data_IF_337453498044
#
_entry.id   IF_337453498044
#
_cell.length_a   1.000
_cell.length_b   1.000
_cell.length_c   1.000
_cell.angle_alpha   90.00
_cell.angle_beta   90.00
_cell.angle_gamma   90.00
#
_symmetry.space_group_name_H-M   'P 1'
#
loop_
_entity.id
_entity.type
_entity.pdbx_description
1 polymer ?
#
# COMPACT_ATOMS: atom_id res chain seq x y z
N UNK A 1 -13.91 3.87 9.68
CA UNK A 1 -13.92 3.97 8.06
C UNK A 1 -12.55 4.35 8.50
N UNK A 2 -11.69 4.19 8.00
CA UNK A 2 -10.42 5.03 7.57
C UNK A 2 -10.06 5.59 6.10
N UNK A 3 -9.88 6.69 6.42
CA UNK A 3 -9.47 7.22 4.90
C UNK A 3 -7.99 8.17 5.39
N UNK A 4 -6.72 7.56 4.45
CA UNK A 4 -5.60 8.37 4.39
C UNK A 4 -5.59 9.09 3.00
N UNK A 5 -5.13 10.12 3.54
CA UNK A 5 -4.67 11.27 2.51
C UNK A 5 -2.77 11.19 2.48
N UNK A 6 -2.29 10.83 1.42
CA UNK A 6 -0.76 11.05 0.70
C UNK A 6 -0.61 12.47 0.38
N UNK A 7 -0.29 13.42 1.01
CA UNK A 7 -0.10 15.19 0.10
C UNK A 7 1.30 15.25 0.83
N UNK A 8 1.67 16.83 -0.38
CA UNK A 8 3.31 17.19 0.57
C UNK A 8 2.77 18.09 0.99
N UNK A 9 3.75 18.65 1.75
CA UNK A 9 3.14 19.81 2.62
C UNK A 9 2.63 20.81 2.31
N UNK A 10 2.79 21.67 0.59
CA UNK A 10 2.72 22.36 0.00
C UNK A 10 1.25 22.35 -0.77
N UNK A 11 0.71 20.88 -0.55
CA UNK A 11 -0.62 21.04 -1.12
C UNK A 11 -1.86 20.96 0.70
N UNK A 12 -1.17 20.98 1.58
CA UNK A 12 -2.19 21.49 3.09
C UNK A 12 -2.38 22.93 2.57
N UNK A 13 -3.31 23.28 1.55
CA UNK A 13 -4.10 24.84 1.63
C UNK A 13 -5.28 24.80 1.97
N UNK A 14 -5.93 25.68 2.05
CA UNK A 14 -6.90 26.27 2.92
C UNK A 14 -8.28 25.53 2.03
N UNK A 15 -8.08 25.32 0.43
CA UNK A 15 -8.96 24.33 -0.02
C UNK A 15 -8.93 22.92 0.50
N UNK A 16 -8.11 22.15 0.95
CA UNK A 16 -8.24 21.09 1.85
C UNK A 16 -8.73 21.04 2.93
N UNK A 17 -9.07 21.95 3.85
CA UNK A 17 -9.31 22.02 4.95
C UNK A 17 -10.81 22.30 4.61
N UNK A 18 -11.24 23.22 3.78
CA UNK A 18 -12.79 22.62 3.03
C UNK A 18 -13.30 22.21 2.61
N UNK A 19 -12.14 21.03 2.35
CA UNK A 19 -13.00 19.53 1.81
C UNK A 19 -12.97 18.20 2.99
N UNK A 20 -12.29 18.66 3.78
CA UNK A 20 -12.53 17.80 4.97
C UNK A 20 -13.87 18.36 5.67
N UNK A 21 -13.83 18.94 6.15
CA UNK A 21 -14.83 19.88 6.59
C UNK A 21 -16.45 19.49 6.05
N UNK A 22 -15.95 19.53 4.90
CA UNK A 22 -17.14 19.04 4.01
C UNK A 22 -17.43 17.45 4.26
N UNK A 23 -16.42 16.52 3.78
CA UNK A 23 -16.54 15.53 4.22
C UNK A 23 -16.77 14.54 5.48
N UNK A 24 -16.70 15.27 6.25
CA UNK A 24 -16.41 14.31 7.81
C UNK A 24 -17.82 15.43 8.82
N UNK A 25 -17.94 16.85 8.25
CA UNK A 25 -19.09 17.38 8.77
C UNK A 25 -19.09 17.63 10.36
N UNK A 26 -19.88 17.01 11.30
CA UNK A 26 -19.69 17.02 12.69
C UNK A 26 -18.90 15.95 13.33
N UNK A 27 -18.31 15.04 12.46
CA UNK A 27 -17.89 14.02 13.40
C UNK A 27 -16.56 14.56 13.79
N UNK A 28 -16.06 14.08 14.86
CA UNK A 28 -14.79 14.15 15.57
C UNK A 28 -13.93 13.52 14.85
N UNK A 29 -12.90 14.41 14.05
CA UNK A 29 -11.54 14.09 13.52
C UNK A 29 -10.50 13.81 14.09
N UNK A 30 -9.40 13.29 13.94
CA UNK A 30 -8.33 12.93 14.76
C UNK A 30 -7.40 12.91 13.38
N UNK A 31 -5.91 14.10 13.38
CA UNK A 31 -5.20 14.39 12.11
C UNK A 31 -4.09 14.33 12.87
N UNK A 32 -3.03 12.98 12.22
CA UNK A 32 -2.05 12.85 12.30
C UNK A 32 -1.24 12.95 11.30
N UNK A 33 -0.32 13.97 11.62
CA UNK A 33 0.71 14.30 10.34
C UNK A 33 2.23 13.88 10.50
N UNK A 34 2.96 12.90 9.88
CA UNK A 34 4.26 12.58 9.64
C UNK A 34 4.88 12.89 8.47
N UNK A 35 6.52 12.77 8.71
CA UNK A 35 7.14 13.11 7.28
C UNK A 35 7.12 11.26 6.79
N UNK A 36 6.75 11.73 5.47
CA UNK A 36 7.06 10.63 4.29
C UNK A 36 8.10 9.92 4.97
N UNK A 37 8.03 8.83 5.48
CA UNK A 37 9.52 8.13 5.20
C UNK A 37 9.38 7.61 3.67
N UNK A 38 10.51 7.72 3.11
CA UNK A 38 10.21 6.89 1.63
C UNK A 38 10.59 5.47 1.66
N UNK A 39 9.31 5.07 1.30
CA UNK A 39 8.78 3.50 1.47
C UNK A 39 9.90 2.60 1.46
N UNK A 40 11.05 3.19 0.09
CA UNK A 40 12.21 2.56 -0.33
C UNK A 40 12.78 2.21 0.69
N UNK A 41 13.64 3.58 1.47
CA UNK A 41 14.16 3.35 2.68
C UNK A 41 14.01 2.34 3.47
N UNK A 42 13.13 2.33 3.74
CA UNK A 42 12.46 1.81 4.80
C UNK A 42 12.44 0.06 4.27
N UNK A 43 12.18 -0.47 3.08
CA UNK A 43 12.13 -2.01 2.53
C UNK A 43 13.90 -1.46 2.51
N UNK A 44 14.61 -1.35 1.99
CA UNK A 44 16.03 -1.10 1.68
C UNK A 44 16.72 -1.30 3.66
N UNK A 45 16.09 -0.75 4.41
CA UNK A 45 16.81 -0.46 6.06
C UNK A 45 17.29 -1.69 6.68
N UNK A 46 16.90 -2.68 6.54
CA UNK A 46 17.31 -4.29 6.64
C UNK A 46 18.29 -4.76 5.55
N UNK A 47 19.12 -5.46 5.77
CA UNK A 47 20.61 -5.54 4.98
C UNK A 47 19.31 -7.14 4.68
N UNK A 48 18.88 -7.70 5.14
CA UNK A 48 17.76 -8.68 4.92
C UNK A 48 16.86 -8.49 4.34
N UNK A 49 16.10 -7.30 4.27
CA UNK A 49 15.00 -7.13 3.55
C UNK A 49 15.63 -6.37 1.98
N UNK A 50 16.37 -5.70 1.77
CA UNK A 50 17.25 -5.75 0.51
C UNK A 50 17.49 -6.87 -0.29
N UNK A 51 18.49 -7.91 0.58
CA UNK A 51 18.41 -9.10 -0.27
C UNK A 51 17.60 -9.98 -0.84
N UNK A 52 16.37 -10.09 -0.28
CA UNK A 52 15.21 -10.68 -0.17
C UNK A 52 14.27 -9.91 -1.26
N UNK A 53 14.42 -8.85 -1.97
CA UNK A 53 13.76 -7.93 -2.58
C UNK A 53 14.72 -7.44 -4.12
N UNK A 54 16.00 -7.63 -3.98
CA UNK A 54 17.02 -8.08 -5.03
C UNK A 54 17.00 -9.32 -5.47
N UNK A 55 16.72 -10.32 -4.92
CA UNK A 55 16.59 -11.66 -5.13
C UNK A 55 15.40 -11.99 -5.75
N UNK A 56 14.14 -11.70 -5.01
CA UNK A 56 12.94 -11.76 -5.73
C UNK A 56 13.40 -11.10 -7.60
N UNK A 57 13.59 -9.99 -7.68
CA UNK A 57 13.80 -8.94 -8.63
C UNK A 57 14.34 -9.84 -9.65
N UNK A 58 15.27 -10.72 -9.31
CA UNK A 58 16.11 -11.61 -10.15
C UNK A 58 15.13 -12.70 -10.65
N UNK A 59 15.12 -13.14 -9.66
CA UNK A 59 13.90 -14.26 -10.14
C UNK A 59 12.91 -14.19 -11.07
N UNK A 60 12.43 -12.95 -10.96
CA UNK A 60 11.18 -12.03 -11.96
C UNK A 60 12.05 -12.17 -13.33
N UNK A 61 12.82 -11.56 -13.54
CA UNK A 61 13.74 -11.11 -14.69
C UNK A 61 14.10 -12.13 -15.36
N UNK A 62 13.96 -13.61 -14.40
CA UNK A 62 14.59 -15.17 -15.07
C UNK A 62 13.79 -15.91 -15.41
N UNK A 63 12.10 -15.37 -15.14
CA UNK A 63 11.65 -16.27 -15.24
C UNK A 63 11.13 -17.00 -14.27
N UNK A 64 12.20 -17.17 -12.96
CA UNK A 64 12.14 -17.85 -12.09
C UNK A 64 11.40 -18.46 -10.68
N UNK A 65 10.93 -18.86 -10.01
CA UNK A 65 10.22 -19.52 -9.10
C UNK A 65 8.65 -18.24 -9.17
N UNK A 66 8.08 -18.09 -10.29
CA UNK A 66 6.86 -17.59 -10.72
C UNK A 66 5.79 -18.55 -10.72
N UNK A 67 4.63 -18.06 -9.62
CA UNK A 67 3.10 -18.77 -10.12
C UNK A 67 2.37 -17.98 -11.13
N UNK A 68 2.16 -18.90 -12.25
CA UNK A 68 0.96 -18.28 -12.98
C UNK A 68 -0.01 -18.64 -12.84
N UNK A 69 -0.93 -18.06 -13.08
CA UNK A 69 -2.66 -18.18 -12.74
C UNK A 69 -3.38 -17.26 -13.88
N UNK A 70 -4.31 -18.45 -14.17
CA UNK A 70 -5.71 -17.43 -15.04
C UNK A 70 -6.87 -16.45 -13.94
N UNK A 71 -7.30 -15.70 -14.24
CA UNK A 71 -8.29 -15.45 -13.11
C UNK A 71 -9.39 -16.57 -13.10
N UNK A 72 -9.63 -17.47 -14.02
CA UNK A 72 -11.00 -18.89 -13.33
C UNK A 72 -10.19 -19.59 -12.60
N UNK A 73 -8.69 -19.99 -12.54
CA UNK A 73 -8.03 -21.01 -11.78
C UNK A 73 -7.76 -20.25 -10.13
N UNK A 74 -7.58 -18.45 -10.07
CA UNK A 74 -7.71 -18.04 -8.69
C UNK A 74 -8.98 -18.36 -8.10
N UNK A 75 -10.21 -18.11 -8.93
CA UNK A 75 -11.61 -17.96 -8.65
C UNK A 75 -11.79 -19.54 -7.66
N UNK A 76 -11.36 -20.58 -8.98
CA UNK A 76 -11.71 -21.90 -8.30
C UNK A 76 -10.99 -22.30 -7.39
N UNK A 77 -9.59 -21.70 -7.00
CA UNK A 77 -9.06 -21.85 -5.72
C UNK A 77 -9.48 -21.52 -4.34
N UNK A 78 -9.92 -19.99 -4.75
CA UNK A 78 -10.39 -19.35 -3.71
C UNK A 78 -11.93 -19.93 -3.27
N UNK A 79 -12.74 -20.22 -4.05
CA UNK A 79 -14.15 -20.88 -3.55
C UNK A 79 -13.49 -22.17 -2.93
N UNK A 80 -12.36 -23.30 -2.99
CA UNK A 80 -12.19 -24.09 -2.44
C UNK A 80 -11.55 -23.69 -0.94
N UNK A 81 -11.08 -23.06 -0.83
CA UNK A 81 -10.31 -22.66 0.71
C UNK A 81 -11.78 -22.07 1.43
N UNK A 82 -12.49 -21.51 1.07
CA UNK A 82 -13.76 -20.62 1.69
C UNK A 82 -14.81 -21.77 1.97
N UNK A 83 -15.09 -23.04 1.49
CA UNK A 83 -15.71 -23.81 1.78
C UNK A 83 -15.13 -25.36 2.43
N UNK A 84 -13.80 -25.58 2.79
CA UNK A 84 -13.04 -26.02 3.60
C UNK A 84 -13.01 -26.05 5.07
#
# INVERSE_FOLDING_TARGET
>A
METVFKLRATELQNSFIASLKALFKNNEIEITVKQMQDETEYLLSSPSNKKALLDAIKEVKKDKNLIRFTGKEFEAYSKKLVNE
#
